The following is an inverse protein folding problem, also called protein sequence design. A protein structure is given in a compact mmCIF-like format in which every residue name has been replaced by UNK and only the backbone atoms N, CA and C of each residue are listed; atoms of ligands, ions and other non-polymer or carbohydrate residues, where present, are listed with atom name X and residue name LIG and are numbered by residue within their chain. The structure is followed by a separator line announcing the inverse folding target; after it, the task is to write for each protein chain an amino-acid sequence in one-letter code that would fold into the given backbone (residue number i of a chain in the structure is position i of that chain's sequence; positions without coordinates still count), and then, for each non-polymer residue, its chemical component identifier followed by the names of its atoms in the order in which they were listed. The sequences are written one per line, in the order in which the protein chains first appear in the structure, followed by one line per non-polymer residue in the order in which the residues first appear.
data_IF_921303268112
#
_entry.id   IF_921303268112
#
_cell.length_a   1.000
_cell.length_b   1.000
_cell.length_c   1.000
_cell.angle_alpha   90.00
_cell.angle_beta   90.00
_cell.angle_gamma   90.00
#
_symmetry.space_group_name_H-M   'P 1'
#
loop_
_entity.id
_entity.type
_entity.pdbx_description
1 polymer ?
#
# COMPACT_ATOMS: atom_id res chain seq x y z
N UNK A 1 -0.51 -23.17 -25.41
CA UNK A 1 -1.32 -23.87 -24.25
C UNK A 1 -2.33 -23.00 -24.29
N UNK A 2 -3.83 -23.19 -25.36
CA UNK A 2 -4.31 -22.78 -24.77
C UNK A 2 -5.27 -22.72 -22.90
N UNK A 3 -5.47 -21.35 -22.75
CA UNK A 3 -5.79 -20.89 -21.57
C UNK A 3 -7.98 -21.73 -21.47
N UNK A 4 -7.97 -22.59 -20.26
CA UNK A 4 -9.24 -22.99 -20.97
C UNK A 4 -10.48 -22.33 -20.50
N UNK A 5 -11.16 -21.87 -21.17
CA UNK A 5 -12.39 -20.73 -20.95
C UNK A 5 -13.60 -21.47 -20.40
N UNK A 6 -13.49 -22.33 -20.19
CA UNK A 6 -14.34 -23.36 -18.89
C UNK A 6 -13.86 -23.06 -17.66
N UNK A 7 -12.85 -22.52 -17.17
CA UNK A 7 -12.84 -21.92 -15.77
C UNK A 7 -12.91 -20.27 -15.66
N UNK A 8 -13.22 -20.03 -16.33
CA UNK A 8 -13.58 -18.41 -16.43
C UNK A 8 -15.11 -18.60 -16.14
N UNK A 9 -15.46 -18.77 -15.15
CA UNK A 9 -16.65 -18.10 -14.81
C UNK A 9 -17.49 -16.44 -14.92
N UNK A 10 -18.13 -16.40 -16.12
CA UNK A 10 -18.21 -15.05 -16.43
C UNK A 10 -19.23 -13.90 -15.63
N UNK A 11 -19.72 -14.43 -14.47
CA UNK A 11 -20.78 -13.85 -13.30
C UNK A 11 -19.81 -13.64 -12.49
N UNK A 12 -18.93 -14.40 -11.80
CA UNK A 12 -18.24 -14.42 -10.38
C UNK A 12 -17.86 -13.07 -9.82
N UNK A 13 -18.97 -12.46 -9.14
CA UNK A 13 -19.44 -11.46 -8.27
C UNK A 13 -17.35 -11.26 -7.52
N UNK A 14 -16.55 -10.50 -7.58
CA UNK A 14 -15.10 -10.62 -6.37
C UNK A 14 -15.54 -8.95 -5.70
N UNK A 15 -15.35 -9.89 -5.08
CA UNK A 15 -15.77 -8.61 -3.61
C UNK A 15 -14.31 -8.89 -2.79
N UNK A 16 -14.06 -7.23 -2.05
CA UNK A 16 -12.89 -7.43 -1.29
C UNK A 16 -12.79 -8.28 -0.22
N UNK A 17 -13.77 -8.52 0.32
CA UNK A 17 -13.58 -9.47 1.18
C UNK A 17 -13.11 -11.02 0.93
N UNK A 18 -13.10 -11.73 -0.39
CA UNK A 18 -12.80 -12.45 -1.29
C UNK A 18 -11.47 -12.44 -2.06
N UNK A 19 -11.00 -11.21 -1.56
CA UNK A 19 -9.67 -10.42 -2.70
C UNK A 19 -8.68 -10.90 -1.37
N UNK A 20 -9.15 -10.36 -0.06
CA UNK A 20 -8.20 -10.32 1.27
C UNK A 20 -8.04 -11.40 1.82
N UNK A 21 -9.09 -12.17 1.94
CA UNK A 21 -9.13 -13.78 1.94
C UNK A 21 -7.86 -14.67 1.26
N UNK A 22 -8.09 -14.28 -0.25
CA UNK A 22 -7.32 -14.94 -0.78
C UNK A 22 -6.13 -14.62 -0.28
N UNK A 23 -5.61 -13.13 -0.68
CA UNK A 23 -4.61 -12.79 0.02
C UNK A 23 -3.73 -13.41 1.22
N UNK A 24 -4.57 -13.44 2.01
CA UNK A 24 -3.89 -13.76 3.22
C UNK A 24 -3.70 -15.39 3.06
N UNK A 25 -4.71 -15.99 2.91
CA UNK A 25 -4.59 -17.46 2.89
C UNK A 25 -3.53 -18.07 1.43
N UNK A 26 -3.38 -17.18 0.94
CA UNK A 26 -2.18 -17.59 -0.26
C UNK A 26 -0.70 -17.04 0.11
N UNK A 27 -0.66 -16.38 1.11
CA UNK A 27 0.69 -15.82 1.63
C UNK A 27 1.57 -14.32 0.67
N UNK A 28 0.01 -13.45 0.23
CA UNK A 28 0.35 -12.59 -0.32
C UNK A 28 0.56 -11.43 0.67
N UNK A 29 -0.17 -10.70 1.32
CA UNK A 29 -0.64 -9.73 2.35
C UNK A 29 -1.15 -10.44 3.62
N UNK A 30 -0.13 -10.34 4.92
CA UNK A 30 -0.98 -10.08 6.37
C UNK A 30 -0.88 -8.87 7.00
N UNK A 31 -2.15 -8.95 7.42
CA UNK A 31 -2.01 -7.80 8.75
C UNK A 31 -1.49 -7.77 9.32
N UNK A 32 -0.28 -6.53 9.83
CA UNK A 32 0.87 -6.14 10.51
C UNK A 32 0.63 -6.39 11.85
N UNK A 33 1.32 -7.27 12.73
CA UNK A 33 1.38 -7.52 14.38
C UNK A 33 0.24 -8.37 14.29
N UNK A 34 -0.70 -9.24 13.69
CA UNK A 34 -1.83 -10.02 13.67
C UNK A 34 -1.73 -10.68 15.33
N UNK A 35 -1.01 -11.09 14.96
CA UNK A 35 -0.54 -12.01 16.85
C UNK A 35 -0.70 -11.48 18.03
N UNK A 36 -0.75 -9.96 17.80
CA UNK A 36 -0.49 -9.16 18.88
C UNK A 36 -1.76 -8.23 19.10
N UNK A 37 -3.08 -8.19 18.37
CA UNK A 37 -4.04 -7.88 18.07
C UNK A 37 -4.39 -6.50 16.72
N UNK A 38 -3.09 -6.72 15.98
CA UNK A 38 -2.81 -5.82 14.65
C UNK A 38 -2.42 -4.80 14.99
N UNK A 39 -1.90 -3.56 13.49
CA UNK A 39 -1.40 -2.79 14.39
C UNK A 39 -2.05 -2.13 12.74
N UNK A 40 -3.14 -1.02 13.29
CA UNK A 40 -3.53 -0.17 11.87
C UNK A 40 -3.14 0.12 11.10
N UNK A 41 -3.57 -0.01 9.34
CA UNK A 41 -2.44 0.54 8.42
C UNK A 41 -1.13 0.02 8.25
N UNK A 42 -1.16 -1.13 8.84
CA UNK A 42 -0.02 -2.07 8.58
C UNK A 42 -0.02 -3.25 7.75
N UNK A 43 0.98 -4.08 7.01
CA UNK A 43 0.70 -4.83 6.55
C UNK A 43 1.99 -5.47 6.23
N UNK A 44 2.32 -7.34 6.43
CA UNK A 44 3.51 -7.71 5.67
C UNK A 44 3.31 -8.74 4.43
N UNK A 45 4.28 -8.64 3.84
CA UNK A 45 4.41 -9.13 2.72
C UNK A 45 4.83 -10.83 2.74
N UNK A 46 3.84 -11.63 2.66
CA UNK A 46 4.23 -12.98 2.73
C UNK A 46 5.38 -13.79 1.22
N UNK A 47 5.46 -14.31 1.09
CA UNK A 47 6.41 -15.46 0.10
C UNK A 47 6.26 -14.96 -1.61
N UNK A 48 5.24 -15.09 -1.87
CA UNK A 48 4.52 -14.81 -2.87
C UNK A 48 4.50 -12.96 -2.94
N UNK A 49 4.19 -12.74 -1.61
CA UNK A 49 4.01 -10.90 -2.15
C UNK A 49 4.68 -10.25 -2.54
N UNK A 50 6.22 -10.83 -1.46
CA UNK A 50 7.22 -9.99 -1.65
C UNK A 50 7.87 -10.18 -3.12
N UNK A 51 7.79 -11.42 -3.88
CA UNK A 51 7.99 -11.91 -5.00
C UNK A 51 7.44 -10.82 -6.32
N UNK A 52 5.54 -11.13 -6.10
CA UNK A 52 4.93 -9.83 -6.39
C UNK A 52 5.78 -8.57 -6.59
N UNK A 53 5.55 -8.05 -5.33
CA UNK A 53 6.30 -6.38 -5.11
C UNK A 53 7.79 -6.25 -6.05
N UNK A 54 8.16 -7.01 -5.75
CA UNK A 54 9.52 -6.79 -6.51
C UNK A 54 9.63 -7.06 -7.79
N UNK A 55 8.65 -7.83 -8.55
CA UNK A 55 8.51 -7.60 -10.17
C UNK A 55 7.84 -6.73 -10.44
N UNK A 56 7.19 -6.15 -9.53
CA UNK A 56 6.58 -4.86 -9.90
C UNK A 56 7.27 -3.63 -9.95
N UNK A 57 7.78 -3.80 -9.40
CA UNK A 57 9.46 -2.67 -8.53
C UNK A 57 9.86 -2.89 -9.73
N UNK A 58 10.52 -3.72 -10.27
CA UNK A 58 11.42 -3.90 -11.56
C UNK A 58 10.92 -3.62 -12.74
N UNK A 59 9.37 -4.20 -12.94
CA UNK A 59 8.87 -3.59 -14.34
C UNK A 59 8.58 -2.56 -14.44
N UNK A 60 8.32 -1.18 -13.00
CA UNK A 60 8.60 0.11 -13.77
C UNK A 60 9.94 0.57 -13.37
N UNK A 61 11.28 0.23 -12.99
CA UNK A 61 11.81 1.06 -13.11
C UNK A 61 12.41 0.58 -13.86
N UNK A 62 12.45 -0.72 -14.73
CA UNK A 62 12.85 -0.83 -16.20
C UNK A 62 12.38 -0.21 -17.02
N UNK A 63 10.91 0.24 -17.22
CA UNK A 63 10.48 0.99 -18.11
C UNK A 63 10.64 2.35 -18.20
N UNK A 64 10.09 3.18 -16.76
CA UNK A 64 10.33 4.28 -16.41
C UNK A 64 11.36 5.00 -16.06
N UNK A 65 12.41 4.31 -15.43
CA UNK A 65 14.15 4.74 -15.12
C UNK A 65 14.85 4.50 -16.48
N UNK A 66 15.00 2.80 -16.65
CA UNK A 66 15.97 2.57 -17.58
C UNK A 66 16.01 2.63 -19.04
N UNK A 67 15.06 2.62 -19.41
CA UNK A 67 14.30 2.89 -20.76
C UNK A 67 14.59 4.16 -21.14
N UNK A 68 14.66 5.35 -20.15
CA UNK A 68 14.31 6.56 -20.71
C UNK A 68 15.53 7.58 -20.27
N UNK A 69 16.46 7.91 -21.33
CA UNK A 69 17.80 8.17 -21.37
C UNK A 69 17.87 9.82 -20.29
N UNK A 70 16.25 10.36 -19.96
CA UNK A 70 16.42 11.14 -19.19
C UNK A 70 16.24 11.30 -17.67
N UNK A 71 16.23 9.91 -17.52
CA UNK A 71 16.02 9.60 -15.58
C UNK A 71 17.18 9.11 -15.12
N UNK A 72 17.19 9.46 -13.74
CA UNK A 72 18.45 8.74 -12.91
C UNK A 72 17.68 8.45 -11.85
N UNK A 73 18.30 6.84 -11.69
CA UNK A 73 17.86 6.60 -10.36
C UNK A 73 18.50 7.00 -8.94
N UNK A 74 17.83 7.23 -7.82
CA UNK A 74 18.74 7.56 -6.82
C UNK A 74 18.00 6.84 -5.61
N UNK A 75 18.73 6.50 -4.57
CA UNK A 75 17.85 5.81 -3.07
C UNK A 75 18.70 6.93 -2.25
N UNK A 76 17.64 7.46 -1.19
CA UNK A 76 18.07 8.77 -0.37
C UNK A 76 17.44 8.14 1.50
N UNK A 77 18.08 8.56 2.13
CA UNK A 77 17.48 8.49 4.13
C UNK A 77 15.94 8.82 3.83
N UNK A 78 15.48 7.97 4.77
CA UNK A 78 14.09 8.01 5.21
C UNK A 78 14.02 9.16 6.50
N UNK A 79 15.36 8.65 7.10
CA UNK A 79 15.33 10.08 8.41
C UNK A 79 16.22 10.59 7.69
N UNK A 80 15.50 12.55 7.76
CA UNK A 80 15.89 13.77 7.18
C UNK A 80 16.13 14.86 7.89
N UNK A 81 17.00 15.62 8.05
CA UNK A 81 17.17 17.29 8.77
C UNK A 81 15.69 17.75 8.67
N UNK A 82 15.14 18.21 9.96
CA UNK A 82 13.81 18.64 9.92
C UNK A 82 13.30 19.85 9.24
N UNK A 83 14.70 20.59 8.75
CA UNK A 83 14.25 21.94 7.99
C UNK A 83 14.18 21.51 6.56
N UNK A 84 14.30 20.01 5.96
CA UNK A 84 14.02 19.19 4.71
C UNK A 84 12.64 19.87 4.45
N UNK A 85 11.98 19.10 5.84
CA UNK A 85 10.23 19.46 5.90
C UNK A 85 9.30 20.73 5.90
N UNK A 86 10.33 21.61 6.54
CA UNK A 86 9.76 23.00 6.41
C UNK A 86 9.93 23.67 5.37
N UNK A 87 11.20 23.61 5.14
CA UNK A 87 11.59 23.95 3.57
C UNK A 87 10.74 23.42 2.27
N UNK A 88 10.00 22.36 2.40
CA UNK A 88 9.60 22.12 1.58
C UNK A 88 7.68 22.15 1.50
N UNK A 89 7.14 22.94 2.62
CA UNK A 89 6.21 22.98 3.36
C UNK A 89 5.01 21.85 3.89
N UNK A 90 6.09 20.90 4.21
CA UNK A 90 5.27 19.33 5.02
C UNK A 90 4.82 19.61 6.04
N UNK A 91 5.60 20.58 7.06
CA UNK A 91 5.76 20.70 8.20
C UNK A 91 4.04 21.73 8.47
N UNK A 92 3.88 22.64 7.48
CA UNK A 92 2.52 23.29 7.21
C UNK A 92 1.42 23.23 6.50
N UNK A 93 1.68 22.36 5.61
CA UNK A 93 0.43 22.06 4.64
C UNK A 93 0.55 20.13 4.83
N UNK A 94 0.88 19.45 4.91
CA UNK A 94 1.10 18.43 5.20
C UNK A 94 -0.16 17.57 6.53
N UNK A 95 -1.62 17.86 6.32
CA UNK A 95 -2.10 17.33 7.81
C UNK A 95 -3.70 17.59 6.82
N UNK A 96 -4.45 16.42 7.74
CA UNK A 96 -5.82 16.29 7.45
C UNK A 96 -6.92 17.00 8.51
N UNK A 97 -7.72 17.66 7.83
CA UNK A 97 -8.62 18.14 9.42
C UNK A 97 -9.74 16.91 10.24
N UNK A 98 -9.11 16.80 11.59
CA UNK A 98 -9.67 15.79 12.45
C UNK A 98 -11.25 16.37 13.33
N UNK A 99 -12.27 15.23 13.52
CA UNK A 99 -13.38 15.95 14.25
C UNK A 99 -12.79 14.58 15.57
N UNK A 100 -12.69 15.33 16.65
CA UNK A 100 -12.87 14.73 18.18
C UNK A 100 -14.19 14.64 18.64
N UNK A 101 -15.15 13.40 18.89
CA UNK A 101 -16.30 13.10 19.42
C UNK A 101 -15.51 12.84 20.94
N UNK A 102 -16.03 14.29 21.60
CA UNK A 102 -16.33 14.03 22.77
C UNK A 102 -16.51 12.96 24.08
N UNK A 103 -17.78 12.23 23.36
CA UNK A 103 -18.52 11.15 23.60
C UNK A 103 -17.73 9.70 24.03
N UNK A 104 -17.53 9.07 22.81
CA UNK A 104 -17.03 8.59 22.82
C UNK A 104 -15.08 8.22 22.12
N UNK A 105 -14.59 9.30 22.46
CA UNK A 105 -13.02 9.62 22.24
C UNK A 105 -12.82 9.26 21.38
N UNK A 106 -13.25 8.91 20.22
CA UNK A 106 -12.67 8.64 18.69
C UNK A 106 -12.39 10.29 17.91
N UNK A 107 -11.38 10.13 16.86
CA UNK A 107 -11.11 10.70 15.88
C UNK A 107 -11.50 10.04 14.43
N UNK A 108 -11.95 11.58 13.84
CA UNK A 108 -12.70 10.92 12.50
C UNK A 108 -12.00 12.25 11.30
N UNK A 109 -11.48 11.78 10.50
CA UNK A 109 -11.25 13.01 9.64
C UNK A 109 -13.28 13.60 9.04
N UNK A 110 -12.56 15.00 9.19
CA UNK A 110 -13.88 15.79 8.59
C UNK A 110 -14.15 15.55 7.13
N UNK A 111 -13.66 14.86 5.99
CA UNK A 111 -13.97 14.68 5.07
C UNK A 111 -14.91 13.40 4.86
N UNK A 112 -15.04 12.47 6.00
CA UNK A 112 -15.22 11.45 6.22
C UNK A 112 -16.57 11.11 6.69
N UNK A 113 -17.16 12.04 7.10
CA UNK A 113 -18.22 11.95 7.50
C UNK A 113 -19.87 12.42 6.84
#
# INVERSE_FOLDING_TARGET
MAIDKSVVQPDRVVTMDKITALAKNRGYIFPGSEIYGGLANTWDYGPLGVTFKNNVKKAWWSKFVQQSKYNVGIDAAILMNPETWVASGHVGGFSDPLIDCKSCKARFRADKI
#
